data_IF_344228444348
#
_entry.id   IF_344228444348
#
_cell.length_a   1.000
_cell.length_b   1.000
_cell.length_c   1.000
_cell.angle_alpha   90.00
_cell.angle_beta   90.00
_cell.angle_gamma   90.00
#
_symmetry.space_group_name_H-M   'P 1'
#
loop_
_entity.id
_entity.type
_entity.pdbx_description
1 polymer ?
#
# COMPACT_ATOMS: atom_id res chain seq x y z
N UNK A 1 20.89 32.55 19.34
CA UNK A 1 20.44 33.20 17.50
C UNK A 1 21.64 31.63 17.07
N UNK A 2 21.56 30.34 16.82
CA UNK A 2 21.63 29.26 16.33
C UNK A 2 21.05 27.87 15.95
N UNK A 3 19.41 28.38 15.80
CA UNK A 3 18.55 27.87 15.24
C UNK A 3 18.45 27.43 13.63
N UNK A 4 18.62 28.46 13.03
CA UNK A 4 18.14 28.60 11.65
C UNK A 4 19.40 28.26 10.35
N UNK A 5 20.65 27.79 11.24
CA UNK A 5 21.71 27.25 9.85
C UNK A 5 21.61 25.89 9.91
N UNK A 6 20.73 25.00 10.85
CA UNK A 6 20.68 24.06 10.85
C UNK A 6 19.71 23.06 9.92
N UNK A 7 19.11 24.15 9.26
CA UNK A 7 17.63 23.37 8.85
C UNK A 7 17.45 23.69 6.93
N UNK A 8 19.17 23.92 6.62
CA UNK A 8 19.18 23.68 5.19
C UNK A 8 20.42 22.50 4.42
N UNK A 9 19.70 21.51 4.43
CA UNK A 9 20.15 20.03 4.37
C UNK A 9 20.73 20.64 2.58
N UNK A 10 21.78 20.96 2.41
CA UNK A 10 22.56 20.94 0.89
C UNK A 10 22.40 19.83 -0.03
N UNK A 11 22.31 18.35 0.53
CA UNK A 11 23.05 17.28 0.06
C UNK A 11 21.29 16.76 -0.89
N UNK A 12 20.55 17.74 -1.10
CA UNK A 12 19.74 17.56 -2.20
C UNK A 12 19.71 18.52 -3.96
N UNK A 13 20.87 18.88 -3.65
CA UNK A 13 21.84 19.75 -4.46
C UNK A 13 23.07 19.36 -5.54
N UNK A 14 23.10 18.12 -5.06
CA UNK A 14 24.08 17.31 -5.90
C UNK A 14 23.75 17.08 -7.22
N UNK A 15 24.47 17.87 -8.20
CA UNK A 15 24.62 17.86 -9.37
C UNK A 15 25.14 16.23 -9.64
N UNK A 16 24.05 15.28 -10.00
CA UNK A 16 24.35 13.90 -10.31
C UNK A 16 25.95 14.11 -11.09
N UNK A 17 26.36 13.25 -10.78
CA UNK A 17 28.00 13.01 -11.56
C UNK A 17 27.66 11.51 -12.42
N UNK A 18 26.82 12.01 -13.56
CA UNK A 18 26.86 10.72 -13.79
C UNK A 18 28.28 10.23 -14.69
N UNK A 19 29.39 10.76 -15.00
CA UNK A 19 30.46 10.37 -15.73
C UNK A 19 31.83 11.04 -14.85
N UNK A 20 33.00 10.33 -14.96
CA UNK A 20 34.20 10.80 -13.74
C UNK A 20 34.80 10.23 -14.96
N UNK A 21 35.69 11.44 -15.26
CA UNK A 21 37.01 11.26 -16.33
C UNK A 21 36.74 11.44 -17.88
N UNK A 22 35.47 11.82 -18.00
CA UNK A 22 35.31 12.34 -20.13
C UNK A 22 36.13 13.48 -20.12
N UNK A 23 37.57 13.30 -20.62
CA UNK A 23 38.16 14.33 -21.42
C UNK A 23 37.45 15.29 -22.61
N UNK A 24 36.91 16.33 -21.84
CA UNK A 24 35.97 17.14 -23.00
C UNK A 24 36.84 17.46 -24.26
N UNK A 25 37.28 17.16 -25.52
CA UNK A 25 37.44 17.86 -26.15
C UNK A 25 36.64 18.87 -26.85
N UNK A 26 37.04 19.93 -27.17
CA UNK A 26 36.40 21.43 -27.44
C UNK A 26 36.80 21.33 -28.49
N UNK A 27 35.87 21.24 -29.85
CA UNK A 27 35.90 21.54 -31.26
C UNK A 27 35.51 23.15 -31.88
N UNK A 28 36.26 23.60 -31.92
CA UNK A 28 36.53 24.83 -32.68
C UNK A 28 35.35 25.54 -33.65
N UNK A 29 34.88 24.53 -34.59
CA UNK A 29 33.82 24.74 -35.12
C UNK A 29 32.41 25.73 -34.48
N UNK A 30 31.73 26.62 -34.73
CA UNK A 30 30.49 27.12 -34.50
C UNK A 30 29.53 25.70 -34.41
N UNK A 31 29.07 25.68 -32.96
CA UNK A 31 28.30 24.21 -33.08
C UNK A 31 26.79 25.32 -32.29
N UNK A 32 25.74 24.89 -32.86
CA UNK A 32 24.06 25.82 -33.04
C UNK A 32 23.63 24.68 -31.45
N UNK A 33 23.79 25.58 -30.69
CA UNK A 33 23.14 24.70 -29.53
C UNK A 33 21.95 24.99 -29.13
N UNK A 34 20.46 24.23 -29.29
CA UNK A 34 19.48 23.80 -29.20
C UNK A 34 19.22 24.30 -28.08
N UNK A 35 17.94 25.21 -27.71
CA UNK A 35 17.73 25.48 -26.72
C UNK A 35 17.16 24.75 -25.66
N UNK A 36 17.73 24.94 -24.20
CA UNK A 36 17.77 23.80 -23.31
C UNK A 36 15.85 24.00 -22.67
N UNK A 37 15.68 22.89 -22.72
CA UNK A 37 14.47 22.43 -22.94
C UNK A 37 13.49 23.20 -21.33
N UNK A 38 13.07 24.00 -21.58
CA UNK A 38 12.51 25.22 -20.37
C UNK A 38 11.64 24.56 -19.37
N UNK A 39 11.19 23.42 -19.32
CA UNK A 39 10.55 22.20 -18.82
C UNK A 39 11.81 21.51 -17.78
N UNK A 40 12.60 21.87 -16.59
CA UNK A 40 12.93 21.35 -15.69
C UNK A 40 12.28 19.63 -16.03
N UNK A 41 12.64 18.51 -16.18
CA UNK A 41 12.30 17.43 -16.18
C UNK A 41 12.28 17.35 -14.66
N UNK A 42 10.97 17.68 -14.21
CA UNK A 42 10.93 16.89 -13.11
C UNK A 42 11.55 15.41 -12.85
N UNK A 43 12.08 15.27 -11.70
CA UNK A 43 13.30 13.73 -11.94
C UNK A 43 11.53 12.58 -12.29
N UNK A 44 12.54 11.71 -13.06
CA UNK A 44 12.16 9.99 -13.38
C UNK A 44 11.32 10.14 -11.93
N UNK A 45 9.93 10.30 -11.84
CA UNK A 45 8.78 9.50 -10.92
C UNK A 45 9.38 7.97 -11.15
N UNK A 46 10.40 7.53 -10.47
CA UNK A 46 10.54 6.23 -9.50
C UNK A 46 8.55 6.35 -9.23
N UNK A 47 8.44 5.00 -9.63
CA UNK A 47 6.35 5.12 -9.14
C UNK A 47 6.46 5.08 -7.63
N UNK A 48 6.27 5.56 -7.01
CA UNK A 48 6.29 5.73 -5.58
C UNK A 48 5.27 4.65 -5.42
N UNK A 49 6.22 3.83 -5.07
CA UNK A 49 5.58 2.77 -4.97
C UNK A 49 4.41 2.80 -3.39
N UNK A 50 3.55 2.64 -3.25
CA UNK A 50 2.97 2.83 -2.40
C UNK A 50 3.10 1.57 -0.84
N UNK A 51 4.06 1.88 -0.10
CA UNK A 51 4.39 0.83 0.93
C UNK A 51 3.77 -0.21 1.15
N UNK A 52 2.06 -0.19 0.86
CA UNK A 52 0.81 -1.08 1.28
C UNK A 52 1.10 -2.14 -0.26
N UNK A 53 1.55 -1.92 -1.54
CA UNK A 53 1.91 -2.34 -2.85
C UNK A 53 2.99 -3.18 -2.44
N UNK A 54 3.89 -2.91 -2.24
CA UNK A 54 5.07 -3.48 -1.80
C UNK A 54 5.25 -4.81 -0.75
N UNK A 55 4.11 -4.40 0.59
CA UNK A 55 3.99 -5.38 1.20
C UNK A 55 2.85 -6.35 0.65
N UNK A 56 1.97 -5.99 0.36
CA UNK A 56 1.06 -6.80 -0.35
C UNK A 56 1.67 -7.70 -1.86
N UNK A 57 2.58 -7.27 -2.74
CA UNK A 57 3.85 -7.79 -3.24
C UNK A 57 4.40 -9.01 -2.81
N UNK A 58 5.38 -8.50 -1.75
CA UNK A 58 5.98 -9.19 -0.98
C UNK A 58 4.83 -10.70 0.11
N UNK A 59 4.49 -10.39 0.27
CA UNK A 59 3.03 -11.40 1.12
C UNK A 59 2.80 -12.12 -0.57
N UNK A 60 1.78 -11.68 -1.66
CA UNK A 60 1.81 -12.41 -2.40
C UNK A 60 2.91 -13.56 -3.04
N UNK A 61 4.01 -12.67 -3.30
CA UNK A 61 5.63 -14.02 -3.59
C UNK A 61 5.48 -14.72 -2.88
N UNK A 62 5.63 -14.56 -1.35
CA UNK A 62 5.63 -15.49 -0.62
C UNK A 62 4.41 -17.15 -0.53
N UNK A 63 3.35 -16.47 -0.66
CA UNK A 63 2.04 -17.33 -0.28
C UNK A 63 1.07 -17.11 -2.01
N UNK A 64 1.55 -17.46 -3.30
CA UNK A 64 1.59 -16.92 -4.83
C UNK A 64 0.39 -17.66 -4.96
N UNK A 65 0.40 -19.38 -4.23
CA UNK A 65 -0.46 -20.91 -4.63
C UNK A 65 -1.79 -20.34 -4.05
N UNK A 66 -2.40 -19.70 -3.17
CA UNK A 66 -3.80 -19.79 -2.50
C UNK A 66 -4.08 -18.66 -2.66
N UNK A 67 -3.92 -17.73 -3.13
CA UNK A 67 -5.00 -16.53 -2.68
C UNK A 67 -5.90 -15.79 -4.46
N UNK A 68 -6.96 -16.98 -4.54
CA UNK A 68 -7.45 -16.47 -5.57
C UNK A 68 -7.97 -15.17 -6.00
N UNK A 69 -7.01 -14.04 -5.58
CA UNK A 69 -7.94 -12.83 -5.39
C UNK A 69 -6.55 -11.80 -6.36
N UNK A 70 -7.44 -10.68 -7.46
CA UNK A 70 -6.78 -9.52 -8.18
C UNK A 70 -5.82 -8.81 -7.01
N UNK A 71 -4.65 -8.07 -7.61
CA UNK A 71 -3.89 -7.67 -6.29
C UNK A 71 -5.17 -6.38 -6.05
N UNK A 72 -5.82 -5.91 -6.56
CA UNK A 72 -6.72 -4.35 -6.30
C UNK A 72 -7.47 -4.94 -5.02
N UNK A 73 -7.91 -6.54 -5.22
CA UNK A 73 -8.41 -6.88 -3.75
C UNK A 73 -8.13 -7.66 -2.82
N UNK A 74 -6.82 -8.17 -2.79
CA UNK A 74 -6.21 -7.95 -2.19
C UNK A 74 -5.75 -6.64 -1.37
N UNK A 75 -5.42 -5.68 -1.95
CA UNK A 75 -5.17 -4.34 -0.91
C UNK A 75 -6.36 -3.73 -0.56
N UNK A 76 -7.75 -3.78 -0.90
CA UNK A 76 -9.09 -3.81 -0.28
C UNK A 76 -9.19 -4.87 1.12
N UNK A 77 -8.68 -6.25 0.93
CA UNK A 77 -8.69 -6.92 1.77
C UNK A 77 -7.97 -6.49 3.18
N UNK A 78 -6.68 -5.97 3.08
CA UNK A 78 -5.69 -5.91 3.74
C UNK A 78 -5.94 -4.78 4.33
N UNK A 79 -6.23 -3.38 3.54
CA UNK A 79 -7.08 -2.01 4.31
C UNK A 79 -7.83 -2.45 5.30
N UNK A 80 -9.10 -3.05 4.87
CA UNK A 80 -10.37 -3.41 5.61
C UNK A 80 -9.70 -4.60 6.48
N UNK A 81 -8.97 -5.57 7.18
CA UNK A 81 -8.02 -6.11 8.11
C UNK A 81 -7.43 -5.17 9.00
N UNK A 82 -6.73 -4.56 8.49
CA UNK A 82 -6.09 -3.50 9.18
C UNK A 82 -7.16 -2.68 10.38
N UNK A 83 -8.29 -2.03 9.25
CA UNK A 83 -8.96 -0.86 9.85
C UNK A 83 -10.36 -1.88 10.67
N UNK A 84 -10.45 -3.21 10.91
CA UNK A 84 -10.98 -3.86 12.03
C UNK A 84 -10.19 -4.08 13.08
N UNK A 85 -8.80 -4.13 12.82
CA UNK A 85 -7.86 -4.37 14.47
C UNK A 85 -7.67 -3.17 14.80
N UNK A 86 -8.11 -2.12 14.04
CA UNK A 86 -8.04 -1.03 14.82
C UNK A 86 -9.21 -0.54 15.51
N UNK A 87 -10.26 -0.63 15.03
CA UNK A 87 -11.75 -0.83 15.51
C UNK A 87 -11.81 -1.96 16.66
N UNK A 88 -10.60 -2.75 17.17
CA UNK A 88 -10.78 -3.37 18.02
C UNK A 88 -11.25 -2.82 19.34
N UNK A 89 -11.92 -3.56 20.23
CA UNK A 89 -11.92 -2.46 21.78
C UNK A 89 -10.97 -2.89 22.50
N UNK A 90 -9.84 -3.96 22.48
CA UNK A 90 -8.76 -4.55 22.83
C UNK A 90 -7.64 -3.89 22.20
N UNK A 91 -7.77 -3.19 21.21
CA UNK A 91 -6.76 -2.66 20.54
C UNK A 91 -6.27 -1.40 21.36
N UNK A 92 -6.39 -0.59 21.63
CA UNK A 92 -6.13 0.67 21.94
C UNK A 92 -5.10 -0.06 23.59
N UNK A 93 -5.95 -0.82 24.35
CA UNK A 93 -5.78 -1.13 25.77
C UNK A 93 -4.91 -2.30 25.87
N UNK A 94 -4.36 -3.17 24.94
CA UNK A 94 -3.80 -4.44 25.08
C UNK A 94 -2.58 -4.07 24.31
N UNK A 95 -2.83 -3.62 23.28
CA UNK A 95 -1.52 -3.73 22.14
C UNK A 95 -0.69 -1.62 21.90
N UNK A 96 -1.97 -0.96 21.82
CA UNK A 96 -1.20 0.02 21.42
C UNK A 96 -0.39 1.20 22.93
N UNK A 97 -1.36 0.92 23.85
CA UNK A 97 -0.83 1.29 25.39
C UNK A 97 0.32 0.38 25.53
N UNK A 98 0.15 -0.53 25.81
CA UNK A 98 0.78 -1.58 26.73
C UNK A 98 2.48 -1.54 26.34
N UNK A 99 3.18 -1.14 27.27
CA UNK A 99 4.69 -0.92 27.06
C UNK A 99 5.62 -2.56 27.03
N UNK A 100 4.47 -3.68 27.50
CA UNK A 100 5.82 -4.38 27.82
C UNK A 100 5.65 -5.73 25.81
N UNK A 101 6.98 -5.72 25.63
CA UNK A 101 6.64 -6.06 23.93
C UNK A 101 6.30 -7.47 23.45
N UNK A 102 6.17 -8.38 24.37
CA UNK A 102 6.06 -9.53 24.61
C UNK A 102 3.96 -9.99 24.56
N UNK A 103 3.58 -9.04 25.42
CA UNK A 103 2.09 -9.14 25.77
C UNK A 103 1.55 -8.26 24.77
N UNK A 104 2.01 -7.80 24.16
CA UNK A 104 1.20 -6.57 23.08
C UNK A 104 1.84 -7.75 21.62
N UNK A 105 2.61 -8.38 21.25
CA UNK A 105 2.50 -9.50 20.00
C UNK A 105 1.43 -10.43 20.25
N UNK A 106 1.53 -10.86 21.50
CA UNK A 106 0.39 -11.92 22.10
C UNK A 106 -0.93 -11.48 21.99
N UNK A 107 -1.57 -10.13 22.71
CA UNK A 107 -2.68 -9.39 22.09
C UNK A 107 -3.29 -9.59 20.96
N UNK A 108 -2.10 -8.80 19.89
CA UNK A 108 -2.16 -8.61 18.75
C UNK A 108 -2.51 -9.59 17.88
N UNK A 109 -2.25 -11.28 18.29
CA UNK A 109 -2.34 -12.39 17.22
C UNK A 109 -3.61 -12.48 18.19
N UNK A 110 -4.46 -12.35 19.26
CA UNK A 110 -5.40 -12.48 19.79
C UNK A 110 -6.44 -12.08 19.02
N UNK A 111 -6.27 -10.45 18.55
CA UNK A 111 -7.18 -9.40 18.20
C UNK A 111 -7.30 -10.13 16.87
N UNK A 112 -6.31 -10.47 16.31
CA UNK A 112 -6.11 -10.89 14.89
C UNK A 112 -6.88 -11.97 14.34
N UNK A 113 -6.70 -12.69 15.34
CA UNK A 113 -7.57 -14.35 15.21
C UNK A 113 -8.99 -13.98 15.74
N UNK A 114 -9.36 -13.22 16.54
CA UNK A 114 -10.63 -12.96 16.80
C UNK A 114 -11.58 -11.97 15.26
N UNK A 115 -10.96 -11.44 14.79
CA UNK A 115 -11.40 -10.67 13.42
C UNK A 115 -11.53 -11.59 12.84
N UNK A 116 -10.26 -12.30 12.73
CA UNK A 116 -10.61 -13.99 11.11
C UNK A 116 -11.41 -14.57 11.33
N UNK A 117 -12.18 -14.48 12.25
CA UNK A 117 -13.00 -15.65 13.15
C UNK A 117 -14.05 -15.08 12.74
N UNK A 118 -14.20 -13.67 13.10
CA UNK A 118 -15.87 -12.61 12.71
C UNK A 118 -16.26 -12.86 11.28
N UNK A 119 -14.58 -12.32 10.38
CA UNK A 119 -15.06 -12.48 8.81
C UNK A 119 -15.53 -13.70 8.20
N UNK A 120 -15.03 -14.53 8.61
CA UNK A 120 -15.57 -16.29 8.25
C UNK A 120 -16.79 -16.23 8.73
N UNK A 121 -17.33 -15.80 9.80
CA UNK A 121 -18.74 -16.18 10.21
C UNK A 121 -19.92 -15.69 8.94
N UNK A 122 -19.17 -13.87 8.88
CA UNK A 122 -20.06 -13.22 8.09
C UNK A 122 -19.95 -13.85 6.70
N UNK A 123 -19.24 -14.17 6.04
CA UNK A 123 -18.38 -14.72 4.66
C UNK A 123 -20.11 -15.77 4.71
N UNK A 124 -19.69 -17.22 5.86
CA UNK A 124 -20.24 -17.83 5.81
C UNK A 124 -21.90 -17.80 5.82
N UNK A 125 -22.42 -16.87 6.63
CA UNK A 125 -23.56 -16.09 6.64
C UNK A 125 -24.36 -15.53 5.28
N UNK A 126 -23.61 -15.12 4.55
CA UNK A 126 -24.04 -14.30 3.26
C UNK A 126 -24.33 -15.97 2.24
N UNK A 127 -23.68 -16.80 2.73
CA UNK A 127 -23.88 -17.98 1.76
C UNK A 127 -24.81 -18.95 2.49
N UNK A 128 -24.82 -18.61 3.81
CA UNK A 128 -26.41 -19.68 3.96
C UNK A 128 -27.65 -18.55 3.90
N UNK A 129 -27.34 -17.32 3.79
CA UNK A 129 -28.81 -16.89 3.22
C UNK A 129 -28.89 -17.00 1.65
N UNK A 130 -27.89 -16.51 0.94
CA UNK A 130 -28.09 -17.19 -1.08
C UNK A 130 -28.59 -18.48 -0.80
N UNK A 131 -28.49 -19.27 -0.12
CA UNK A 131 -28.64 -21.04 -0.21
C UNK A 131 -30.45 -20.99 0.50
N UNK A 132 -30.53 -20.32 1.81
CA UNK A 132 -32.17 -20.97 2.50
C UNK A 132 -32.87 -19.64 2.20
N UNK A 133 -32.73 -18.57 1.96
CA UNK A 133 -33.53 -17.54 1.38
C UNK A 133 -33.86 -17.08 0.36
N UNK A 134 -35.26 -17.95 -0.22
CA UNK A 134 -35.18 -17.79 -1.71
C UNK A 134 -35.35 -16.03 -2.21
N UNK A 135 -36.10 -15.54 -1.07
CA UNK A 135 -36.56 -13.74 -1.38
C UNK A 135 -35.28 -13.32 -1.58
N UNK A 136 -34.27 -13.47 -0.84
CA UNK A 136 -33.28 -12.52 -0.70
C UNK A 136 -31.94 -13.49 -2.46
N UNK A 137 -31.95 -14.39 -2.49
CA UNK A 137 -31.62 -15.27 -3.98
C UNK A 137 -32.08 -14.38 -4.95
N UNK A 138 -33.30 -14.23 -5.15
CA UNK A 138 -34.17 -13.54 -6.08
C UNK A 138 -33.28 -12.29 -6.40
N UNK A 139 -33.39 -11.71 -5.05
CA UNK A 139 -33.08 -10.13 -5.19
C UNK A 139 -32.04 -9.85 -5.74
N UNK A 140 -30.83 -10.46 -5.24
CA UNK A 140 -29.47 -10.55 -5.45
C UNK A 140 -28.91 -10.76 -6.80
N UNK A 141 -29.50 -11.80 -7.32
CA UNK A 141 -29.47 -12.52 -8.97
C UNK A 141 -30.26 -11.39 -9.77
N UNK A 142 -31.29 -10.75 -9.30
CA UNK A 142 -31.90 -9.21 -9.72
C UNK A 142 -31.00 -8.32 -10.32
N UNK A 143 -30.74 -7.86 -8.82
CA UNK A 143 -29.34 -6.21 -9.07
C UNK A 143 -28.21 -6.93 -9.56
N UNK A 144 -27.64 -7.82 -9.65
CA UNK A 144 -26.36 -8.21 -10.36
C UNK A 144 -26.38 -8.37 -11.68
N UNK A 145 -27.64 -8.69 -12.06
CA UNK A 145 -27.51 -8.88 -13.46
C UNK A 145 -28.48 -7.76 -14.04
N UNK A 146 -28.70 -6.51 -13.22
CA UNK A 146 -29.50 -5.06 -13.76
C UNK A 146 -27.80 -4.31 -13.90
N UNK A 147 -26.78 -4.60 -13.04
CA UNK A 147 -25.50 -4.04 -12.95
C UNK A 147 -24.49 -4.38 -14.25
N UNK A 148 -24.83 -5.62 -14.87
CA UNK A 148 -24.20 -6.31 -16.03
C UNK A 148 -24.48 -6.52 -17.15
N UNK A 149 -25.87 -5.88 -17.45
CA UNK A 149 -26.92 -5.38 -18.55
C UNK A 149 -27.06 -3.71 -19.11
#
# INVERSE_FOLDING_TARGET
>A
MDALLNAVDLSSYGLERVKLNQAIVLDAGEGEVDPQNPNPRSGYTEDEQDPLDEIIKLFNERWFQGWSATPEEQRIKFVNIAKSVEMHPDFAKKYKNNPDPHNRDLAFEKIFGEIMLARRKDELELYKLFAQDSAFRTALVNNVKQMVE
#
